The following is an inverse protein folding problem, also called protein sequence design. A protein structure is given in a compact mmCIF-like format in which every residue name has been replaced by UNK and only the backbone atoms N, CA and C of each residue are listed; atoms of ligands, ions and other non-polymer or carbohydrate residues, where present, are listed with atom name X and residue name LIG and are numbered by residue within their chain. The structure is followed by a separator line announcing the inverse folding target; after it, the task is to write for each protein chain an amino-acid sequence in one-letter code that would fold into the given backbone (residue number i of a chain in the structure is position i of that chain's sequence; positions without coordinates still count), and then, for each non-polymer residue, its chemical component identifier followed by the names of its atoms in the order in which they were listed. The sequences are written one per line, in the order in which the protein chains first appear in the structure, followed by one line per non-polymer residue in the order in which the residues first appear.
data_IF_967883712677
#
_entry.id   IF_967883712677
#
_cell.length_a   1.000
_cell.length_b   1.000
_cell.length_c   1.000
_cell.angle_alpha   90.00
_cell.angle_beta   90.00
_cell.angle_gamma   90.00
#
_symmetry.space_group_name_H-M   'P 1'
#
loop_
_entity.id
_entity.type
_entity.pdbx_description
1 polymer ?
#
# COMPACT_ATOMS: atom_id res chain seq x y z
N UNK A 1 -1.90 -11.97 -13.63
CA UNK A 1 -3.67 -12.22 -14.20
C UNK A 1 -3.27 -12.07 -15.99
N UNK A 2 -4.49 -12.48 -16.55
CA UNK A 2 -4.37 -12.55 -17.87
C UNK A 2 -5.10 -11.20 -18.76
N UNK A 3 -5.76 -10.05 -17.66
CA UNK A 3 -5.96 -8.98 -17.88
C UNK A 3 -4.74 -7.82 -17.39
N UNK A 4 -4.56 -7.24 -18.75
CA UNK A 4 -3.19 -6.23 -18.30
C UNK A 4 -3.35 -5.11 -19.29
N UNK A 5 -2.55 -3.74 -18.90
CA UNK A 5 -2.59 -2.47 -19.73
C UNK A 5 -0.86 -1.73 -19.63
N UNK A 6 -0.41 -0.80 -20.33
CA UNK A 6 0.66 -0.75 -20.36
C UNK A 6 1.78 -1.95 -21.26
N UNK A 7 3.24 -1.12 -21.45
CA UNK A 7 4.41 -1.99 -21.76
C UNK A 7 5.63 -2.03 -21.19
N UNK A 8 6.24 -2.81 -21.46
CA UNK A 8 7.81 -2.90 -20.55
C UNK A 8 8.14 -1.57 -20.97
N UNK A 9 8.81 -0.32 -19.81
CA UNK A 9 9.48 -1.09 -18.54
C UNK A 9 7.84 -1.36 -17.20
N UNK A 10 7.19 -1.11 -17.68
CA UNK A 10 6.13 -1.30 -16.60
C UNK A 10 4.60 -1.82 -17.49
N UNK A 11 4.18 -3.06 -16.30
CA UNK A 11 3.30 -3.34 -16.69
C UNK A 11 2.37 -3.46 -15.57
N UNK A 12 0.95 -2.95 -15.55
CA UNK A 12 -0.36 -3.25 -14.63
C UNK A 12 -1.39 -4.08 -15.05
N UNK A 13 -1.20 -5.09 -14.10
CA UNK A 13 -2.26 -6.59 -13.68
C UNK A 13 -3.54 -5.49 -13.37
N UNK A 14 -4.41 -6.06 -14.03
CA UNK A 14 -5.89 -5.47 -13.45
C UNK A 14 -6.86 -6.32 -13.70
N UNK A 15 -6.74 -7.19 -13.79
CA UNK A 15 -7.43 -8.78 -13.10
C UNK A 15 -8.51 -8.46 -11.65
N UNK A 16 -7.57 -7.57 -10.84
CA UNK A 16 -7.85 -7.68 -9.66
C UNK A 16 -8.92 -6.76 -9.48
N UNK A 17 -9.59 -5.64 -10.27
CA UNK A 17 -9.88 -4.13 -10.15
C UNK A 17 -11.24 -4.74 -9.37
N UNK A 18 -12.06 -5.61 -9.30
CA UNK A 18 -13.43 -5.93 -8.85
C UNK A 18 -12.99 -6.04 -7.28
N UNK A 19 -11.75 -6.94 -7.06
CA UNK A 19 -11.13 -7.16 -5.79
C UNK A 19 -10.57 -6.06 -4.63
N UNK A 20 -10.59 -4.88 -5.72
CA UNK A 20 -10.23 -3.27 -4.90
C UNK A 20 -8.98 -3.02 -4.78
N UNK A 21 -8.12 -4.02 -6.24
CA UNK A 21 -6.75 -3.87 -6.40
C UNK A 21 -5.70 -3.62 -7.48
N UNK A 22 -5.23 -3.18 -8.10
CA UNK A 22 -3.89 -3.59 -9.70
C UNK A 22 -2.66 -4.23 -8.89
N UNK A 23 -1.88 -4.43 -10.13
CA UNK A 23 -0.66 -4.98 -9.69
C UNK A 23 0.46 -4.21 -10.50
N UNK A 24 1.16 -3.57 -10.19
CA UNK A 24 2.37 -2.98 -11.00
C UNK A 24 3.45 -4.02 -11.24
N UNK A 25 3.89 -4.37 -12.16
CA UNK A 25 5.14 -4.96 -12.84
C UNK A 25 6.41 -4.00 -12.73
N UNK A 26 7.44 -3.65 -12.75
CA UNK A 26 8.52 -3.65 -13.04
C UNK A 26 9.41 -5.05 -13.75
N UNK A 27 9.56 -4.20 -15.43
CA UNK A 27 11.02 -4.94 -15.46
C UNK A 27 11.73 -4.76 -14.99
N UNK A 28 13.13 -5.14 -14.90
CA UNK A 28 14.66 -4.81 -14.70
C UNK A 28 15.54 -3.99 -15.25
N UNK A 29 15.56 -3.05 -15.73
CA UNK A 29 15.86 -2.20 -16.62
C UNK A 29 16.62 -0.98 -16.09
N UNK A 30 16.38 -1.30 -14.07
CA UNK A 30 17.83 -0.76 -13.37
C UNK A 30 17.05 0.95 -12.95
N UNK A 31 15.64 1.54 -13.31
CA UNK A 31 14.98 2.42 -12.94
C UNK A 31 13.68 2.49 -12.11
N UNK A 32 13.38 3.45 -10.98
CA UNK A 32 11.92 3.13 -10.61
C UNK A 32 10.99 4.27 -11.49
N UNK A 33 10.10 3.07 -11.03
CA UNK A 33 8.65 3.51 -11.49
C UNK A 33 7.76 4.53 -11.07
N UNK A 34 7.16 5.40 -11.23
CA UNK A 34 6.20 6.01 -10.23
C UNK A 34 4.82 6.27 -11.16
N UNK A 35 3.67 5.41 -10.08
CA UNK A 35 2.19 5.19 -10.78
C UNK A 35 1.48 6.34 -9.74
N UNK A 36 0.61 7.12 -10.28
CA UNK A 36 -0.43 7.85 -9.62
C UNK A 36 -1.44 7.32 -10.27
N UNK A 37 -2.49 7.24 -8.54
CA UNK A 37 -3.88 7.03 -9.15
C UNK A 37 -4.29 8.10 -8.69
N UNK A 38 -5.68 8.46 -9.31
CA UNK A 38 -6.31 9.80 -8.77
C UNK A 38 -7.72 9.49 -9.21
N UNK A 39 -9.23 9.81 -8.20
CA UNK A 39 -10.47 9.38 -8.42
C UNK A 39 -10.83 10.90 -8.70
N UNK A 40 -12.22 10.77 -8.50
CA UNK A 40 -13.20 11.89 -8.81
C UNK A 40 -12.92 12.84 -7.60
N UNK A 41 -12.76 12.58 -6.16
CA UNK A 41 -12.12 12.82 -5.19
C UNK A 41 -11.38 14.06 -5.21
N UNK A 42 -10.16 14.02 -6.30
CA UNK A 42 -9.05 14.68 -6.26
C UNK A 42 -8.22 14.74 -4.98
N UNK A 43 -7.92 13.69 -4.72
CA UNK A 43 -6.95 12.81 -4.04
C UNK A 43 -5.90 12.53 -5.10
N UNK A 44 -4.55 12.65 -5.28
CA UNK A 44 -3.37 11.79 -5.95
C UNK A 44 -2.52 10.93 -4.92
N UNK A 45 -3.05 9.35 -5.28
CA UNK A 45 -1.94 8.82 -4.96
C UNK A 45 -0.44 8.71 -4.99
N UNK A 46 0.64 8.48 -4.64
CA UNK A 46 1.48 7.84 -5.60
C UNK A 46 2.72 6.76 -5.21
N UNK A 47 2.44 5.68 -5.88
CA UNK A 47 3.09 4.30 -5.57
C UNK A 47 4.73 4.59 -6.42
N UNK A 48 5.52 4.20 -5.69
CA UNK A 48 6.62 3.18 -5.77
C UNK A 48 7.15 2.00 -6.63
N UNK A 49 7.61 1.85 -7.25
CA UNK A 49 7.99 0.35 -7.73
C UNK A 49 9.59 0.35 -8.24
N UNK A 50 10.21 -0.23 -7.43
CA UNK A 50 11.56 -0.51 -8.06
C UNK A 50 12.05 -1.11 -9.34
N UNK A 51 12.98 -1.49 -10.14
CA UNK A 51 13.36 -2.00 -11.35
C UNK A 51 13.43 -3.64 -10.83
N UNK A 52 12.46 -4.31 -11.26
CA UNK A 52 12.41 -5.40 -11.40
C UNK A 52 11.33 -6.37 -9.77
N UNK A 53 10.87 -4.95 -9.17
CA UNK A 53 9.84 -5.72 -8.39
C UNK A 53 8.33 -5.75 -8.57
N UNK A 54 7.30 -5.72 -8.02
CA UNK A 54 6.41 -5.36 -8.27
C UNK A 54 5.17 -4.83 -6.90
N UNK A 55 4.52 -4.38 -6.88
CA UNK A 55 3.96 -3.28 -6.09
C UNK A 55 2.04 -3.36 -6.45
N UNK A 56 1.51 -4.00 -5.28
CA UNK A 56 0.10 -4.21 -4.87
C UNK A 56 -0.75 -2.54 -4.63
N UNK A 57 -1.73 -2.24 -5.92
CA UNK A 57 -1.59 -0.85 -5.73
C UNK A 57 -3.43 -0.87 -5.62
N UNK A 58 -3.76 -0.42 -4.19
CA UNK A 58 -5.37 -0.69 -3.80
C UNK A 58 -5.80 0.94 -4.34
N UNK A 59 -7.73 0.71 -4.96
CA UNK A 59 -8.43 1.42 -5.56
C UNK A 59 -9.39 2.38 -4.34
N UNK A 60 -8.77 2.79 -3.46
CA UNK A 60 -9.27 3.63 -1.89
C UNK A 60 -10.47 4.29 -2.22
N UNK A 61 -10.68 4.99 -3.01
CA UNK A 61 -11.66 6.28 -3.38
C UNK A 61 -12.84 5.73 -3.95
N UNK A 62 -13.07 3.81 -3.87
CA UNK A 62 -14.33 3.28 -3.73
C UNK A 62 -14.73 3.12 -5.62
N UNK A 63 -16.36 2.59 -5.94
CA UNK A 63 -16.05 2.24 -7.03
C UNK A 63 -15.72 3.36 -8.34
N UNK A 64 -15.63 3.94 -9.36
CA UNK A 64 -15.75 4.97 -10.05
C UNK A 64 -14.68 5.04 -11.01
N UNK A 65 -14.76 6.11 -11.87
CA UNK A 65 -13.35 6.56 -12.73
C UNK A 65 -12.02 6.69 -12.13
N UNK A 66 -10.79 5.78 -12.00
CA UNK A 66 -9.60 6.56 -11.90
C UNK A 66 -8.67 6.72 -12.86
N UNK A 67 -8.22 7.75 -12.90
CA UNK A 67 -7.08 7.80 -13.73
C UNK A 67 -5.82 7.46 -13.37
N UNK A 68 -5.00 6.73 -13.86
CA UNK A 68 -3.73 6.02 -13.94
C UNK A 68 -2.66 6.17 -14.70
N UNK A 69 -1.82 7.45 -13.98
CA UNK A 69 -0.45 8.14 -14.88
C UNK A 69 0.78 6.97 -14.09
N UNK A 70 1.34 6.74 -15.01
CA UNK A 70 2.76 6.11 -15.06
C UNK A 70 3.79 6.54 -15.35
N UNK A 71 4.88 6.84 -14.80
CA UNK A 71 6.23 7.40 -15.49
C UNK A 71 7.39 6.60 -14.94
N UNK A 72 8.49 7.31 -15.48
CA UNK A 72 10.01 6.29 -15.46
C UNK A 72 10.67 6.86 -14.52
N UNK A 73 11.60 7.12 -14.17
CA UNK A 73 12.84 7.95 -13.08
C UNK A 73 13.90 8.06 -14.37
N UNK A 74 13.95 9.07 -14.67
CA UNK A 74 15.43 9.54 -16.11
C UNK A 74 16.38 10.06 -14.78
N UNK A 75 16.59 10.47 -13.95
CA UNK A 75 17.82 10.84 -12.97
C UNK A 75 16.92 11.79 -11.55
N UNK A 76 17.36 11.19 -10.60
CA UNK A 76 17.12 11.99 -9.86
C UNK A 76 15.83 12.05 -9.08
N UNK A 77 14.85 13.53 -8.96
CA UNK A 77 13.38 13.50 -8.66
C UNK A 77 13.28 13.87 -10.30
N UNK A 78 13.66 13.03 -11.01
CA UNK A 78 13.05 13.98 -12.61
C UNK A 78 12.27 12.34 -13.27
N UNK A 79 11.20 12.28 -13.58
CA UNK A 79 10.56 11.35 -14.12
C UNK A 79 10.06 11.83 -16.01
N UNK A 80 10.39 11.02 -16.50
CA UNK A 80 9.52 10.68 -17.90
C UNK A 80 8.01 10.35 -18.16
N UNK A 81 6.81 10.57 -18.62
CA UNK A 81 5.70 9.57 -18.65
C UNK A 81 5.80 8.59 -19.56
N UNK A 82 5.41 7.33 -19.18
CA UNK A 82 5.34 6.08 -19.79
C UNK A 82 4.19 6.26 -20.91
N UNK A 83 2.86 5.83 -19.78
CA UNK A 83 1.35 6.02 -20.14
C UNK A 83 0.38 6.71 -18.90
N UNK A 84 -0.86 7.11 -19.72
CA UNK A 84 -2.04 7.52 -18.76
C UNK A 84 -3.01 6.55 -19.35
N UNK A 85 -3.84 5.97 -18.47
CA UNK A 85 -5.10 5.80 -18.81
C UNK A 85 -5.95 5.61 -17.83
N UNK A 86 -7.58 5.99 -18.11
CA UNK A 86 -8.30 5.89 -17.40
C UNK A 86 -9.06 4.33 -16.93
N UNK A 87 -9.41 3.84 -16.06
CA UNK A 87 -10.14 2.82 -15.59
C UNK A 87 -11.17 2.79 -14.86
N UNK A 88 -12.12 2.11 -15.33
CA UNK A 88 -13.56 2.01 -14.60
C UNK A 88 -13.48 0.93 -13.76
N UNK A 89 -13.41 1.20 -12.04
CA UNK A 89 -13.60 0.57 -11.09
C UNK A 89 -14.70 0.03 -10.92
N UNK A 90 -14.99 -1.71 -10.35
CA UNK A 90 -16.39 -1.56 -10.02
C UNK A 90 -16.24 -2.76 -8.81
N UNK A 91 -15.95 -2.38 -7.91
CA UNK A 91 -15.83 -2.75 -6.52
C UNK A 91 -16.75 -4.20 -6.03
N UNK A 92 -16.81 -5.45 -5.92
CA UNK A 92 -17.95 -6.43 -5.42
C UNK A 92 -18.45 -6.14 -3.85
N UNK A 93 -16.96 -5.44 -3.34
CA UNK A 93 -17.25 -5.04 -1.85
C UNK A 93 -16.18 -3.57 -1.77
N UNK A 94 -17.10 -2.38 -1.25
CA UNK A 94 -16.24 -1.35 -0.63
C UNK A 94 -15.36 -1.34 0.26
N UNK A 95 -15.11 -2.80 1.22
CA UNK A 95 -13.97 -2.81 2.28
C UNK A 95 -12.71 -3.76 1.26
N UNK A 96 -13.01 -4.16 0.40
CA UNK A 96 -12.12 -5.33 -0.51
C UNK A 96 -10.46 -4.33 -0.04
N UNK A 97 -10.71 -2.76 -0.92
CA UNK A 97 -9.34 -2.57 -1.16
C UNK A 97 -8.40 -2.47 0.22
N UNK A 98 -8.98 -2.65 1.62
CA UNK A 98 -8.29 -2.44 2.76
C UNK A 98 -8.01 -3.77 3.62
N UNK A 99 -8.37 -4.66 2.43
CA UNK A 99 -8.05 -6.42 3.46
C UNK A 99 -6.76 -6.51 2.70
N UNK A 100 -6.90 -6.42 1.74
CA UNK A 100 -5.30 -6.85 1.37
C UNK A 100 -3.96 -6.32 1.54
N UNK A 101 -3.13 -7.07 1.57
CA UNK A 101 -1.30 -6.21 1.72
C UNK A 101 -1.49 -5.55 0.82
N UNK A 102 -0.86 -4.55 0.46
CA UNK A 102 -0.27 -3.39 -0.17
C UNK A 102 0.92 -2.90 -0.04
N UNK A 103 1.38 -1.73 -0.89
CA UNK A 103 2.90 -1.17 -0.40
C UNK A 103 2.98 -0.45 0.62
N UNK A 104 2.05 0.48 0.82
CA UNK A 104 2.31 1.30 2.51
C UNK A 104 1.40 0.14 4.05
N UNK A 105 0.91 -0.35 3.58
CA UNK A 105 0.21 -2.00 4.84
C UNK A 105 0.91 -3.24 4.42
N UNK A 106 1.92 -3.55 4.38
CA UNK A 106 2.65 -4.68 3.91
C UNK A 106 2.60 -5.77 4.90
N UNK A 107 1.71 -6.95 4.60
CA UNK A 107 1.44 -8.27 6.02
C UNK A 107 1.62 -9.31 5.21
N UNK A 108 2.08 -10.44 5.47
CA UNK A 108 1.53 -11.68 5.55
C UNK A 108 1.07 -12.24 6.62
N UNK A 109 0.73 -13.36 6.62
CA UNK A 109 0.37 -14.59 7.50
C UNK A 109 1.57 -15.02 8.56
N UNK A 110 2.31 -14.97 8.14
CA UNK A 110 3.65 -15.01 8.61
C UNK A 110 4.63 -13.94 9.43
N UNK A 111 3.87 -12.69 9.27
CA UNK A 111 4.24 -11.48 9.84
C UNK A 111 3.99 -11.49 11.31
N UNK A 112 5.23 -10.79 12.16
CA UNK A 112 4.89 -11.58 13.68
C UNK A 112 3.56 -10.06 14.26
N UNK A 113 3.73 -9.31 13.54
CA UNK A 113 2.38 -8.49 13.93
C UNK A 113 0.81 -9.15 13.84
N UNK A 114 0.80 -10.15 12.87
CA UNK A 114 -0.41 -11.05 12.92
C UNK A 114 -0.18 -11.94 13.50
N UNK A 115 0.83 -12.82 13.59
CA UNK A 115 0.62 -13.64 14.68
C UNK A 115 0.22 -13.30 16.17
N UNK A 116 1.12 -11.83 16.53
CA UNK A 116 0.34 -11.08 17.51
C UNK A 116 -0.85 -10.62 17.83
N UNK A 117 -1.48 -10.18 16.69
CA UNK A 117 -2.82 -9.80 16.86
C UNK A 117 -4.15 -11.14 16.74
N UNK A 118 -3.83 -12.16 15.73
CA UNK A 118 -4.30 -13.25 16.20
C UNK A 118 -4.33 -13.78 17.92
N UNK A 119 -3.36 -13.55 18.67
CA UNK A 119 -3.28 -14.40 19.48
C UNK A 119 -3.64 -13.04 20.76
N UNK A 120 -4.01 -12.39 20.34
CA UNK A 120 -4.69 -11.21 21.84
C UNK A 120 -5.97 -11.13 21.92
N UNK A 121 -6.22 -11.58 20.16
CA UNK A 121 -7.84 -11.76 20.40
C UNK A 121 -8.68 -13.04 20.94
N UNK A 122 -9.73 -13.02 21.17
CA UNK A 122 -10.51 -14.23 22.06
C UNK A 122 -11.17 -14.17 20.52
N UNK A 123 -11.54 -16.02 20.69
CA UNK A 123 -11.81 -16.75 19.34
C UNK A 123 -13.40 -16.36 19.21
N UNK A 124 -14.15 -16.14 19.89
CA UNK A 124 -15.39 -15.20 20.01
C UNK A 124 -15.69 -13.96 20.21
N UNK A 125 -14.31 -13.08 19.50
CA UNK A 125 -14.31 -11.69 19.62
C UNK A 125 -15.23 -10.91 18.64
N UNK A 126 -15.87 -10.08 18.87
CA UNK A 126 -16.51 -9.30 17.71
C UNK A 126 -16.08 -8.39 16.86
N UNK A 127 -15.84 -7.49 15.74
CA UNK A 127 -15.67 -7.13 15.15
C UNK A 127 -14.60 -5.99 15.79
N UNK A 128 -15.97 -5.19 16.94
CA UNK A 128 -15.55 -3.66 17.30
C UNK A 128 -14.71 -4.44 18.67
N UNK A 129 -14.58 -5.78 19.46
CA UNK A 129 -13.58 -5.88 20.36
C UNK A 129 -12.28 -5.85 20.35
N UNK A 130 -12.20 -6.40 18.80
CA UNK A 130 -11.11 -6.74 17.45
C UNK A 130 -10.12 -5.85 17.38
N UNK A 131 -11.01 -4.78 17.11
CA UNK A 131 -10.08 -3.50 16.83
C UNK A 131 -9.78 -3.03 18.07
N UNK A 132 -10.64 -2.81 19.02
CA UNK A 132 -10.32 -2.03 20.63
C UNK A 132 -9.24 -2.71 21.09
N UNK A 133 -9.29 -4.31 21.23
CA UNK A 133 -7.91 -4.93 21.36
C UNK A 133 -6.80 -4.16 21.07
N UNK A 134 -6.57 -4.27 19.47
CA UNK A 134 -5.31 -4.11 18.67
C UNK A 134 -4.99 -2.55 19.02
N UNK A 135 -6.07 -1.62 18.87
CA UNK A 135 -5.66 -0.19 19.06
C UNK A 135 -5.51 -0.26 20.06
N UNK A 136 -5.59 -0.70 21.17
CA UNK A 136 -5.27 -0.80 22.89
C UNK A 136 -3.63 -1.10 22.86
N UNK A 137 -3.18 -2.07 22.26
CA UNK A 137 -2.15 -2.85 22.13
C UNK A 137 -1.00 -1.66 21.75
N UNK A 138 -1.83 -1.31 20.25
CA UNK A 138 -0.43 -0.58 19.83
C UNK A 138 0.00 0.64 20.36
N UNK A 139 -1.14 1.58 20.74
CA UNK A 139 -1.31 2.91 21.29
C UNK A 139 -0.52 2.44 23.13
N UNK A 140 -0.20 1.22 23.42
CA UNK A 140 -0.02 1.34 24.96
C UNK A 140 1.33 0.66 24.71
N UNK A 141 1.67 0.07 23.52
CA UNK A 141 3.73 -0.53 22.98
C UNK A 141 3.93 0.22 22.06
N UNK A 142 3.95 1.13 21.66
CA UNK A 142 4.32 2.13 20.62
C UNK A 142 4.55 3.48 21.38
N UNK A 143 5.58 3.89 21.41
CA UNK A 143 6.28 5.12 21.44
C UNK A 143 6.43 5.95 20.05
N UNK A 144 6.34 7.20 19.89
CA UNK A 144 6.35 8.19 19.03
C UNK A 144 8.28 8.36 19.33
N UNK A 145 8.50 7.98 17.58
CA UNK A 145 9.46 7.97 17.35
C UNK A 145 9.92 9.63 16.56
N UNK A 146 10.55 10.79 18.25
CA UNK A 146 10.31 11.85 17.40
C UNK A 146 11.86 11.98 16.44
N UNK A 147 13.06 11.29 16.36
CA UNK A 147 14.31 11.23 15.44
C UNK A 147 14.11 10.77 14.38
N UNK A 148 13.42 9.45 14.23
CA UNK A 148 12.51 9.17 12.97
C UNK A 148 12.33 10.19 12.08
N UNK A 149 10.83 10.12 13.09
CA UNK A 149 10.25 11.93 12.30
C UNK A 149 10.91 13.79 11.79
N UNK A 150 12.34 13.41 12.54
CA UNK A 150 13.02 14.50 12.37
C UNK A 150 14.14 14.01 10.89
N UNK A 151 14.12 12.59 10.46
CA UNK A 151 14.95 12.30 9.75
C UNK A 151 14.51 11.35 8.32
N UNK A 152 13.50 11.11 8.61
CA UNK A 152 12.65 10.34 7.37
C UNK A 152 12.74 10.67 6.46
N UNK A 153 13.14 10.16 5.04
CA UNK A 153 13.12 10.59 4.11
C UNK A 153 11.75 10.06 3.11
N UNK A 154 11.93 11.09 1.84
CA UNK A 154 10.31 11.25 0.94
C UNK A 154 10.33 9.68 0.33
N UNK A 155 9.55 8.77 0.39
CA UNK A 155 9.38 7.25 -0.14
C UNK A 155 9.73 6.16 1.39
N UNK A 156 9.95 6.70 2.30
CA UNK A 156 9.72 5.80 3.00
C UNK A 156 8.43 5.12 3.29
N UNK A 157 8.84 3.70 3.31
CA UNK A 157 7.37 2.81 4.23
C UNK A 157 7.49 1.96 5.23
N UNK A 158 6.54 2.17 5.33
CA UNK A 158 6.46 1.53 6.86
C UNK A 158 7.05 -0.19 6.81
N UNK A 159 7.62 -0.56 8.02
CA UNK A 159 7.80 -1.82 8.34
C UNK A 159 6.92 -1.95 9.85
N UNK A 160 6.28 -3.07 9.91
CA UNK A 160 4.86 -3.90 10.76
C UNK A 160 5.87 -4.51 11.94
N UNK A 161 6.70 -4.91 11.34
CA UNK A 161 7.27 -6.10 11.89
C UNK A 161 8.61 -5.49 12.84
N UNK A 162 9.44 -4.21 12.29
CA UNK A 162 9.84 -3.25 12.45
C UNK A 162 9.93 -2.77 14.00
N UNK A 163 8.20 -2.13 13.67
CA UNK A 163 7.66 -1.14 14.64
C UNK A 163 7.50 -1.93 15.83
N UNK A 164 6.71 -2.99 15.69
CA UNK A 164 6.46 -3.83 16.36
C UNK A 164 7.57 -4.51 17.58
N UNK A 165 8.98 -4.70 17.19
CA UNK A 165 9.72 -5.49 17.76
C UNK A 165 10.86 -4.54 18.32
N UNK A 166 10.74 -2.62 17.58
CA UNK A 166 11.26 -1.86 18.85
C UNK A 166 10.30 -0.88 19.26
N UNK A 167 9.44 -1.11 19.19
CA UNK A 167 8.04 -0.93 20.35
C UNK A 167 7.87 1.20 19.79
N UNK A 168 8.55 1.78 18.72
CA UNK A 168 8.86 3.10 18.38
C UNK A 168 8.25 3.06 16.79
N UNK A 169 7.81 4.58 16.53
CA UNK A 169 7.19 4.15 15.37
C UNK A 169 6.87 6.00 15.04
N UNK A 170 6.73 6.58 13.81
CA UNK A 170 6.15 7.67 13.54
C UNK A 170 4.45 7.50 12.98
N UNK A 171 3.59 8.47 13.08
CA UNK A 171 2.21 8.27 12.71
C UNK A 171 2.22 6.96 11.32
N UNK A 172 2.86 7.27 10.46
CA UNK A 172 2.86 6.03 9.43
C UNK A 172 2.84 4.92 9.76
N UNK A 173 3.82 4.69 10.91
CA UNK A 173 3.67 3.49 11.32
C UNK A 173 2.63 2.77 11.75
N UNK A 174 2.24 4.14 12.96
CA UNK A 174 1.26 3.03 13.75
C UNK A 174 -0.27 2.87 13.11
N UNK A 175 -0.43 4.06 12.23
CA UNK A 175 -1.41 3.57 10.95
C UNK A 175 -1.47 2.44 10.14
N UNK A 176 0.02 1.90 10.03
CA UNK A 176 0.04 0.63 9.58
C UNK A 176 0.21 -0.68 10.21
N UNK A 177 0.70 -0.57 11.41
CA UNK A 177 0.93 -1.60 12.26
C UNK A 177 -0.93 -2.18 12.34
#
# INVERSE_FOLDING_TARGET
GTDTIGYSPLILDISNISQGYLTAVSDGNGTTKNIQLSADDGVVYSYFVSSGESAVIPFTSGSGTYQVSCYEQVNGSQYAALFAQALEVSLENEFLPFLYPNQYVNFTPDSEACKLALSLLAEDATEQESIDTVFQYVTQHVTYDEDKAATVETGYLPDIDETLSTGKGICFDYAAL
#
